data_IF_086284695634
#
_entry.id   IF_086284695634
#
_cell.length_a   1.000
_cell.length_b   1.000
_cell.length_c   1.000
_cell.angle_alpha   90.00
_cell.angle_beta   90.00
_cell.angle_gamma   90.00
#
_symmetry.space_group_name_H-M   'P 1'
#
loop_
_entity.id
_entity.type
_entity.pdbx_description
1 polymer ?
#
# COMPACT_ATOMS: atom_id res chain seq x y z
N UNK A 1 -32.42 -53.43 17.86
CA UNK A 1 -31.74 -52.91 16.27
C UNK A 1 -32.13 -52.36 15.58
N UNK A 2 -31.84 -50.78 14.96
CA UNK A 2 -31.28 -50.27 15.58
C UNK A 2 -31.77 -48.83 15.36
N UNK A 3 -31.24 -48.04 16.02
CA UNK A 3 -31.21 -46.32 15.59
C UNK A 3 -29.53 -46.10 15.50
N UNK A 4 -29.34 -45.19 15.22
CA UNK A 4 -28.03 -44.79 14.91
C UNK A 4 -28.18 -43.33 13.55
N UNK A 5 -28.35 -42.59 13.87
CA UNK A 5 -27.65 -40.96 13.29
C UNK A 5 -27.63 -41.56 11.76
N UNK A 6 -27.79 -40.60 10.96
CA UNK A 6 -27.23 -39.94 10.01
C UNK A 6 -26.88 -38.88 10.51
N UNK A 7 -25.23 -38.46 10.38
CA UNK A 7 -24.95 -37.34 10.19
C UNK A 7 -24.59 -36.62 9.09
N UNK A 8 -25.78 -36.39 9.06
CA UNK A 8 -25.34 -34.80 7.74
C UNK A 8 -24.30 -34.31 7.95
N UNK A 9 -23.18 -33.83 6.71
CA UNK A 9 -22.16 -33.47 6.54
C UNK A 9 -22.51 -31.87 6.20
N UNK A 10 -22.01 -31.01 7.51
CA UNK A 10 -22.32 -29.66 6.68
C UNK A 10 -21.41 -29.41 6.02
N UNK A 11 -22.21 -29.43 4.67
CA UNK A 11 -21.38 -28.99 3.31
C UNK A 11 -20.78 -27.41 3.88
N UNK A 12 -19.20 -27.10 3.42
CA UNK A 12 -18.71 -26.09 3.30
C UNK A 12 -19.01 -25.21 2.09
N UNK A 13 -20.41 -24.63 1.86
CA UNK A 13 -20.86 -23.58 1.50
C UNK A 13 -20.50 -21.95 1.62
N UNK A 14 -20.39 -21.91 2.70
CA UNK A 14 -20.75 -20.14 3.52
C UNK A 14 -18.88 -19.93 3.66
N UNK A 15 -17.54 -20.32 3.12
CA UNK A 15 -16.55 -19.72 2.71
C UNK A 15 -16.17 -19.59 1.59
N UNK A 16 -16.45 -20.06 0.44
CA UNK A 16 -16.72 -20.26 -0.76
C UNK A 16 -17.35 -19.13 -1.35
N UNK A 17 -18.28 -18.77 -0.84
CA UNK A 17 -19.15 -18.03 -1.33
C UNK A 17 -19.17 -16.77 -1.17
N UNK A 18 -18.31 -16.26 0.11
CA UNK A 18 -17.67 -14.79 0.26
C UNK A 18 -16.58 -14.66 0.26
N UNK A 19 -15.97 -15.51 -0.78
CA UNK A 19 -14.61 -15.28 -0.88
C UNK A 19 -14.48 -14.85 -1.86
N UNK A 20 -15.57 -15.54 -2.97
CA UNK A 20 -15.74 -15.30 -4.52
C UNK A 20 -16.10 -14.13 -4.48
N UNK A 21 -17.25 -13.69 -3.54
CA UNK A 21 -17.92 -12.22 -3.43
C UNK A 21 -16.83 -11.04 -3.26
N UNK A 22 -15.49 -11.15 -2.61
CA UNK A 22 -14.63 -10.54 -2.52
C UNK A 22 -13.55 -10.51 -3.23
N UNK A 23 -13.27 -11.71 -4.31
CA UNK A 23 -12.59 -11.45 -5.16
C UNK A 23 -13.41 -10.69 -6.80
N UNK A 24 -14.17 -10.46 -6.53
CA UNK A 24 -15.40 -10.00 -7.49
C UNK A 24 -15.34 -8.39 -7.53
N UNK A 25 -15.43 -8.19 -5.44
CA UNK A 25 -15.11 -6.90 -5.41
C UNK A 25 -13.77 -6.16 -5.91
N UNK A 26 -12.79 -6.80 -5.07
CA UNK A 26 -11.24 -6.64 -5.72
C UNK A 26 -11.46 -6.67 -7.36
N UNK A 27 -11.55 -7.21 -7.83
CA UNK A 27 -11.66 -7.23 -9.16
C UNK A 27 -12.35 -5.98 -9.88
N UNK A 28 -13.80 -5.62 -8.94
CA UNK A 28 -14.63 -4.52 -9.64
C UNK A 28 -13.91 -2.94 -9.29
N UNK A 29 -12.89 -3.01 -8.26
CA UNK A 29 -12.14 -1.74 -7.89
C UNK A 29 -11.22 -1.61 -8.78
N UNK A 30 -10.46 -2.35 -9.03
CA UNK A 30 -9.32 -2.41 -10.17
C UNK A 30 -9.34 -2.60 -11.53
N UNK A 31 -11.03 -2.52 -11.87
CA UNK A 31 -11.56 -2.09 -13.12
C UNK A 31 -11.77 -0.71 -13.18
N UNK A 32 -12.58 -0.49 -11.70
CA UNK A 32 -12.42 1.62 -11.62
C UNK A 32 -11.31 1.75 -11.68
N UNK A 33 -10.48 1.36 -11.05
CA UNK A 33 -8.71 2.29 -11.20
C UNK A 33 -8.15 2.22 -12.38
N UNK A 34 -8.06 1.43 -12.66
CA UNK A 34 -7.22 0.82 -14.17
C UNK A 34 -8.34 1.08 -15.42
N UNK A 35 -9.32 1.52 -15.18
CA UNK A 35 -10.32 1.70 -16.53
C UNK A 35 -10.40 0.33 -17.51
N UNK A 36 -11.11 0.72 -18.58
CA UNK A 36 -11.49 -0.39 -19.33
C UNK A 36 -10.62 -1.28 -19.82
N UNK A 37 -9.19 -0.78 -20.13
CA UNK A 37 -8.31 -1.36 -19.96
C UNK A 37 -7.32 -2.54 -18.96
N UNK A 38 -8.04 -2.52 -18.18
CA UNK A 38 -7.54 -3.72 -16.99
C UNK A 38 -8.29 -4.88 -17.59
N UNK A 39 -7.22 -5.91 -17.82
CA UNK A 39 -7.39 -7.37 -17.99
C UNK A 39 -7.18 -8.10 -17.07
N UNK A 40 -7.97 -9.51 -16.49
CA UNK A 40 -7.18 -10.24 -16.00
C UNK A 40 -6.39 -11.28 -16.39
N UNK A 41 -5.94 -11.01 -17.58
CA UNK A 41 -5.68 -11.94 -18.30
C UNK A 41 -3.82 -12.19 -18.39
N UNK A 42 -3.18 -11.26 -17.75
CA UNK A 42 -1.75 -11.14 -17.71
C UNK A 42 -1.40 -11.37 -15.57
N UNK A 43 -1.58 -12.16 -15.82
CA UNK A 43 -0.77 -13.31 -14.49
C UNK A 43 -1.95 -13.30 -13.19
N UNK A 44 -2.59 -14.05 -13.41
CA UNK A 44 -3.21 -14.41 -12.13
C UNK A 44 -2.19 -14.59 -10.91
N UNK A 45 -2.87 -13.99 -9.47
CA UNK A 45 -2.41 -14.65 -8.06
C UNK A 45 -2.20 -16.25 -8.36
N UNK A 46 -1.18 -16.89 -7.96
CA UNK A 46 -1.27 -18.09 -8.10
C UNK A 46 -2.64 -19.07 -6.89
N UNK A 47 -2.72 -18.26 -6.57
CA UNK A 47 -4.12 -18.52 -5.41
C UNK A 47 -4.92 -17.72 -5.03
N UNK A 48 -6.29 -17.90 -5.08
CA UNK A 48 -7.50 -16.88 -4.29
C UNK A 48 -6.35 -16.74 -3.15
N UNK A 49 -6.49 -17.31 -2.28
CA UNK A 49 -6.20 -17.47 -1.15
C UNK A 49 -4.86 -16.19 -0.92
N UNK A 50 -3.85 -16.21 -1.60
CA UNK A 50 -2.76 -14.99 -1.41
C UNK A 50 -3.68 -13.91 -1.70
N UNK A 51 -4.25 -13.77 -2.94
CA UNK A 51 -4.74 -12.35 -3.10
C UNK A 51 -5.98 -12.07 -2.05
N UNK A 52 -6.47 -12.90 -1.62
CA UNK A 52 -7.35 -12.57 -0.19
C UNK A 52 -6.41 -12.19 0.85
N UNK A 53 -5.41 -12.57 1.10
CA UNK A 53 -4.65 -12.34 2.33
C UNK A 53 -3.81 -10.96 2.56
N UNK A 54 -3.40 -10.70 0.76
CA UNK A 54 -2.93 -9.23 0.78
C UNK A 54 -4.08 -7.87 0.99
N UNK A 55 -5.07 -8.48 0.17
CA UNK A 55 -6.61 -7.93 0.19
C UNK A 55 -6.74 -7.29 1.54
N UNK A 56 -6.69 -8.35 2.43
CA UNK A 56 -7.80 -8.45 3.95
C UNK A 56 -6.68 -7.73 4.62
N UNK A 57 -5.56 -7.31 4.70
CA UNK A 57 -4.54 -7.16 5.21
C UNK A 57 -4.86 -5.48 4.89
N UNK A 58 -5.03 -4.75 3.17
CA UNK A 58 -4.85 -3.81 3.05
C UNK A 58 -6.74 -3.19 3.38
N UNK A 59 -7.53 -4.18 3.57
CA UNK A 59 -9.11 -3.74 3.83
C UNK A 59 -9.23 -3.83 5.28
N UNK A 60 -7.98 -3.11 6.59
CA UNK A 60 -8.57 -2.50 8.00
C UNK A 60 -9.57 -2.02 7.65
N UNK A 61 -10.87 -1.96 8.36
CA UNK A 61 -12.03 -1.40 8.11
C UNK A 61 -11.96 -1.00 9.32
N UNK A 62 -12.32 0.51 9.65
CA UNK A 62 -12.27 1.16 11.51
C UNK A 62 -13.77 1.50 11.33
N UNK A 63 -14.31 1.33 12.53
CA UNK A 63 -16.10 1.62 12.56
C UNK A 63 -15.72 3.24 13.64
N UNK A 64 -16.71 4.03 13.10
CA UNK A 64 -16.53 5.53 14.07
C UNK A 64 -14.95 6.23 13.39
N UNK A 65 -14.89 6.39 11.83
CA UNK A 65 -13.59 7.05 11.39
C UNK A 65 -14.20 8.14 10.60
N UNK A 66 -13.27 9.41 10.33
CA UNK A 66 -13.44 10.61 9.43
C UNK A 66 -12.45 9.82 8.60
N UNK A 67 -13.34 9.67 7.34
CA UNK A 67 -12.91 9.51 5.99
C UNK A 67 -12.31 10.88 5.13
N UNK A 68 -11.56 10.36 4.92
CA UNK A 68 -11.11 11.11 3.48
C UNK A 68 -11.76 11.09 2.65
N UNK A 69 -11.64 12.16 1.71
CA UNK A 69 -12.20 11.89 0.19
C UNK A 69 -11.09 11.84 -0.49
N UNK A 70 -11.40 10.36 -1.70
CA UNK A 70 -10.42 10.32 -2.36
C UNK A 70 -9.80 11.13 -3.36
N UNK A 71 -8.47 10.96 -4.06
CA UNK A 71 -7.64 11.75 -4.25
C UNK A 71 -8.42 12.41 -5.57
N UNK A 72 -8.48 13.76 -5.94
CA UNK A 72 -9.61 14.46 -6.54
C UNK A 72 -8.78 14.39 -8.28
N UNK A 73 -7.67 14.08 -8.16
CA UNK A 73 -6.71 14.17 -9.91
C UNK A 73 -6.16 13.02 -10.27
N UNK A 74 -6.97 11.86 -9.74
CA UNK A 74 -6.99 10.76 -10.33
C UNK A 74 -5.67 9.75 -10.36
N UNK A 75 -4.45 9.90 -9.37
CA UNK A 75 -3.88 9.49 -9.28
C UNK A 75 -3.27 7.91 -8.74
N UNK A 76 -3.22 6.57 -9.04
CA UNK A 76 -3.69 5.43 -8.75
C UNK A 76 -2.47 5.10 -8.02
N UNK A 77 -2.81 3.61 -7.36
CA UNK A 77 -1.87 3.10 -6.31
C UNK A 77 -1.19 2.35 -7.35
N UNK A 78 -0.13 1.82 -7.14
CA UNK A 78 1.49 1.27 -7.32
C UNK A 78 1.26 -0.79 -6.69
N UNK A 79 0.81 -1.43 -7.66
CA UNK A 79 0.89 -2.61 -7.56
C UNK A 79 1.94 -3.56 -8.31
N UNK A 80 2.82 -4.38 -7.72
CA UNK A 80 3.38 -5.22 -8.39
C UNK A 80 3.59 -6.32 -7.56
N UNK A 81 3.43 -7.71 -8.19
CA UNK A 81 3.88 -9.06 -7.25
C UNK A 81 5.19 -9.46 -8.36
N UNK A 82 5.35 -10.38 -7.65
CA UNK A 82 6.94 -11.06 -7.72
C UNK A 82 8.15 -10.30 -8.54
N UNK A 83 7.73 -9.06 -7.87
CA UNK A 83 8.49 -7.72 -7.30
C UNK A 83 10.00 -8.04 -6.82
N UNK A 84 10.96 -7.81 -7.83
CA UNK A 84 12.53 -7.92 -7.51
C UNK A 84 13.50 -6.81 -8.08
N UNK A 85 14.03 -5.94 -7.66
CA UNK A 85 14.94 -5.01 -8.03
C UNK A 85 15.97 -6.04 -8.73
N UNK A 86 16.19 -4.93 -10.14
CA UNK A 86 17.49 -5.65 -10.76
C UNK A 86 18.70 -5.66 -10.52
N UNK A 87 19.49 -6.87 -10.67
CA UNK A 87 20.44 -6.93 -9.59
C UNK A 87 21.57 -5.80 -10.16
N UNK A 88 22.91 -5.20 -9.43
CA UNK A 88 23.53 -4.01 -9.39
C UNK A 88 22.82 -3.11 -9.61
N UNK A 89 21.53 -2.74 -9.35
CA UNK A 89 21.05 -1.23 -9.73
C UNK A 89 21.77 -0.50 -8.36
N UNK A 90 21.68 0.71 -9.04
CA UNK A 90 22.06 1.68 -7.75
C UNK A 90 20.88 3.18 -7.49
N UNK A 91 20.73 3.21 -6.25
CA UNK A 91 20.03 3.76 -6.10
C UNK A 91 20.87 5.08 -5.12
N UNK A 92 20.10 6.32 -5.07
CA UNK A 92 20.40 7.50 -4.71
C UNK A 92 19.50 7.73 -3.60
N UNK A 93 19.49 7.30 -2.38
CA UNK A 93 18.63 7.99 -1.17
C UNK A 93 18.87 9.83 -0.79
N UNK A 94 18.05 10.73 -0.82
CA UNK A 94 18.58 11.78 -0.54
C UNK A 94 18.99 11.88 0.92
N UNK A 95 19.78 12.57 1.53
CA UNK A 95 20.09 12.34 2.92
C UNK A 95 21.03 11.09 3.78
N UNK A 96 21.36 10.30 2.84
CA UNK A 96 21.54 8.86 2.63
C UNK A 96 22.86 8.36 2.40
N UNK A 97 22.21 8.20 0.84
CA UNK A 97 23.60 8.18 -0.04
C UNK A 97 23.43 7.15 -1.36
N UNK A 98 24.75 6.85 -1.75
CA UNK A 98 24.26 5.82 -2.97
C UNK A 98 24.24 4.51 -2.42
N UNK A 99 23.38 3.25 -2.93
CA UNK A 99 23.14 1.96 -2.52
C UNK A 99 23.29 1.01 -3.52
N UNK A 100 24.11 0.06 -3.47
CA UNK A 100 23.38 -1.05 -4.27
C UNK A 100 22.50 -2.06 -3.97
N UNK A 101 21.65 -2.94 -4.76
CA UNK A 101 20.47 -3.38 -4.45
C UNK A 101 20.60 -4.24 -5.30
N UNK A 102 19.57 -5.31 -5.30
CA UNK A 102 19.24 -6.54 -5.98
C UNK A 102 19.98 -7.78 -6.47
N UNK A 103 21.64 -7.47 -6.00
CA UNK A 103 22.13 -8.36 -5.90
C UNK A 103 21.93 -10.14 -4.96
N UNK A 104 22.36 -11.40 -5.48
CA UNK A 104 21.98 -12.04 -4.11
C UNK A 104 22.16 -11.60 -3.07
N UNK A 105 21.26 -11.65 -2.20
CA UNK A 105 21.80 -11.39 -0.78
C UNK A 105 21.22 -9.92 -0.11
N UNK A 106 21.12 -9.23 -1.11
CA UNK A 106 21.23 -7.72 -0.98
C UNK A 106 19.36 -7.39 -0.79
N UNK A 107 19.06 -6.33 0.30
CA UNK A 107 17.91 -5.68 -0.30
C UNK A 107 17.79 -5.64 -1.93
N UNK A 108 15.89 -6.12 -1.36
CA UNK A 108 15.46 -6.13 -3.06
C UNK A 108 15.64 -6.87 -4.00
N UNK A 109 16.53 -8.01 -3.42
CA UNK A 109 16.85 -9.21 -4.65
C UNK A 109 15.78 -10.45 -4.19
N UNK A 110 14.88 -10.53 -2.90
CA UNK A 110 14.37 -11.39 -2.79
C UNK A 110 13.21 -10.90 -3.36
N UNK A 111 11.89 -11.79 -4.51
CA UNK A 111 10.77 -10.83 -5.01
C UNK A 111 9.44 -11.11 -3.71
N UNK A 112 9.15 -9.78 -3.82
CA UNK A 112 8.01 -9.49 -2.74
C UNK A 112 7.23 -8.69 -3.92
N UNK A 113 5.51 -8.66 -3.12
CA UNK A 113 4.45 -7.95 -3.92
C UNK A 113 5.08 -6.70 -3.13
N UNK A 114 4.55 -5.04 -4.08
CA UNK A 114 4.74 -3.67 -3.58
C UNK A 114 3.29 -3.34 -3.75
N UNK A 115 3.16 -2.63 -3.31
CA UNK A 115 1.80 -1.81 -2.96
C UNK A 115 2.26 -0.51 -2.00
N UNK A 116 1.52 0.39 -3.04
CA UNK A 116 1.41 1.62 -2.72
C UNK A 116 -0.31 1.90 -2.61
N UNK A 117 -1.12 2.29 -1.93
CA UNK A 117 -2.40 2.26 -1.93
C UNK A 117 -2.66 3.63 -1.08
N UNK A 118 -3.86 4.15 -1.09
CA UNK A 118 -4.71 5.17 -0.92
C UNK A 118 -4.99 5.18 0.29
N UNK A 119 -4.77 5.79 1.57
CA UNK A 119 -5.17 6.07 2.67
C UNK A 119 -6.01 7.13 2.70
N UNK A 120 -7.71 6.19 2.92
CA UNK A 120 -8.76 6.86 2.58
C UNK A 120 -9.69 7.47 4.40
N UNK A 121 -8.53 7.19 5.15
CA UNK A 121 -9.21 7.16 6.75
C UNK A 121 -8.14 7.61 7.58
N UNK A 122 -8.79 8.18 8.72
CA UNK A 122 -7.64 9.15 9.73
C UNK A 122 -6.99 7.96 10.51
N UNK A 123 -8.26 6.56 10.72
CA UNK A 123 -7.79 5.76 11.67
C UNK A 123 -6.31 4.86 11.07
N UNK A 124 -7.07 5.02 9.14
CA UNK A 124 -5.62 4.11 8.98
C UNK A 124 -4.24 4.73 8.79
N UNK A 125 -4.40 6.06 8.67
CA UNK A 125 -3.09 7.41 8.94
C UNK A 125 -2.57 6.71 10.23
N UNK A 126 -2.82 6.60 11.18
CA UNK A 126 -2.85 6.45 13.00
C UNK A 126 -2.04 5.02 12.52
N UNK A 127 -3.03 4.29 12.43
CA UNK A 127 -2.43 3.06 12.12
C UNK A 127 -1.09 2.82 11.43
N UNK A 128 -1.07 2.97 10.46
CA UNK A 128 0.18 3.16 9.40
C UNK A 128 0.98 3.90 10.01
N UNK A 129 1.24 4.96 10.69
CA UNK A 129 2.30 5.99 11.68
C UNK A 129 2.58 4.71 12.58
N UNK A 130 1.55 3.92 13.55
CA UNK A 130 1.85 2.91 14.76
C UNK A 130 2.90 2.02 13.87
N UNK A 131 2.66 1.65 12.71
CA UNK A 131 3.52 0.39 12.09
C UNK A 131 4.39 1.03 11.84
N UNK A 132 5.10 2.57 11.52
CA UNK A 132 6.32 2.97 11.11
C UNK A 132 7.02 3.01 12.67
N UNK A 133 6.70 3.18 13.35
CA UNK A 133 7.33 4.12 14.57
C UNK A 133 7.21 5.61 14.37
N UNK A 134 6.59 6.21 13.85
CA UNK A 134 6.36 7.72 13.34
C UNK A 134 5.86 8.89 14.23
N UNK A 135 6.15 9.97 13.62
CA UNK A 135 5.38 11.22 14.84
C UNK A 135 3.94 10.98 14.47
N UNK A 136 3.26 10.25 13.79
CA UNK A 136 1.61 10.01 13.23
C UNK A 136 0.81 9.05 14.69
N UNK A 137 1.83 8.74 15.72
CA UNK A 137 1.18 7.89 16.53
C UNK A 137 0.13 8.05 17.41
N UNK A 138 0.27 9.55 18.07
CA UNK A 138 0.18 9.33 19.46
C UNK A 138 -1.00 10.25 19.89
N UNK A 139 -1.57 11.52 18.64
CA UNK A 139 -2.44 12.10 19.11
C UNK A 139 -3.42 12.44 17.75
N UNK A 140 -4.79 12.28 18.11
CA UNK A 140 -5.75 12.20 17.01
C UNK A 140 -5.94 14.06 16.74
N UNK A 141 -5.56 14.83 17.50
CA UNK A 141 -5.82 16.03 17.89
C UNK A 141 -5.00 17.07 16.92
N UNK A 142 -3.31 16.34 17.05
CA UNK A 142 -2.37 16.93 15.96
C UNK A 142 -2.55 16.39 14.61
N UNK A 143 -3.18 15.71 14.36
CA UNK A 143 -3.53 14.95 13.27
C UNK A 143 -4.97 15.96 12.42
N UNK A 144 -5.82 16.90 12.88
CA UNK A 144 -6.44 17.36 12.12
C UNK A 144 -6.39 18.21 11.06
N UNK A 145 -4.98 18.60 10.95
CA UNK A 145 -4.43 19.17 10.08
C UNK A 145 -4.09 18.40 8.29
N UNK A 146 -4.37 16.97 8.25
CA UNK A 146 -4.33 16.25 7.45
C UNK A 146 -5.45 16.18 6.71
N UNK A 147 -6.55 15.88 8.06
CA UNK A 147 -8.24 15.72 7.42
C UNK A 147 -8.77 16.91 6.84
N UNK A 148 -7.93 18.23 7.06
CA UNK A 148 -7.74 19.72 6.69
C UNK A 148 -8.17 19.55 5.22
N UNK A 149 -6.40 19.20 5.20
CA UNK A 149 -5.44 19.36 3.68
C UNK A 149 -6.69 18.73 2.62
N UNK A 150 -7.03 17.21 3.22
CA UNK A 150 -7.65 16.38 2.20
C UNK A 150 -8.92 16.71 2.12
N UNK A 151 -9.81 17.69 2.60
CA UNK A 151 -11.32 17.67 3.02
C UNK A 151 -11.12 19.05 1.57
N UNK A 152 -9.90 20.17 2.03
CA UNK A 152 -9.54 21.08 0.88
C UNK A 152 -9.05 20.83 -0.45
N UNK A 153 -9.48 19.37 -1.12
CA UNK A 153 -8.24 18.71 -1.92
C UNK A 153 -6.82 18.93 -2.55
N UNK A 154 -6.37 19.67 -1.52
CA UNK A 154 -4.60 19.71 -1.55
C UNK A 154 -4.09 18.69 -0.81
N UNK A 155 -4.37 18.14 -0.71
CA UNK A 155 -3.45 16.68 -0.58
C UNK A 155 -4.02 15.28 -0.61
N UNK A 156 -3.57 14.27 -0.78
CA UNK A 156 -3.96 12.75 -0.96
C UNK A 156 -2.71 12.24 0.56
N UNK A 157 -3.11 10.94 0.83
CA UNK A 157 -2.10 10.06 1.80
C UNK A 157 -2.14 8.98 1.29
N UNK A 158 -0.58 8.45 0.67
CA UNK A 158 -0.73 6.50 0.89
C UNK A 158 0.59 6.19 1.28
N UNK A 159 0.06 4.73 1.64
CA UNK A 159 0.85 3.80 2.45
C UNK A 159 1.57 3.10 1.31
N UNK A 160 2.67 2.92 1.58
CA UNK A 160 3.51 1.53 0.85
C UNK A 160 4.21 0.65 1.59
N UNK A 161 4.06 -0.88 1.43
CA UNK A 161 4.11 -1.90 2.14
C UNK A 161 4.90 -2.82 1.24
N UNK A 162 5.58 -3.62 1.59
CA UNK A 162 6.00 -4.92 0.80
C UNK A 162 5.05 -5.95 1.58
N UNK A 163 4.84 -6.99 0.80
CA UNK A 163 4.50 -8.62 1.41
C UNK A 163 5.23 -9.23 0.86
N UNK A 164 6.44 -9.92 1.85
CA UNK A 164 7.08 -10.99 1.82
C UNK A 164 6.66 -12.02 1.49
N UNK A 165 7.16 -13.12 1.02
CA UNK A 165 7.23 -14.90 0.95
C UNK A 165 6.94 -15.29 1.86
N UNK A 166 7.32 -15.13 2.96
CA UNK A 166 6.55 -15.60 4.25
C UNK A 166 4.93 -14.96 4.37
N UNK A 167 4.73 -14.19 3.79
CA UNK A 167 3.21 -13.51 4.35
C UNK A 167 3.27 -12.35 4.93
N UNK A 168 4.68 -11.78 5.63
CA UNK A 168 5.09 -10.82 6.39
C UNK A 168 4.76 -9.61 5.53
N UNK A 169 3.88 -8.35 6.05
CA UNK A 169 3.14 -7.08 5.71
C UNK A 169 4.05 -6.63 6.51
N UNK A 170 5.81 -5.74 5.69
CA UNK A 170 6.65 -4.75 5.93
C UNK A 170 5.90 -3.33 5.51
N UNK A 171 5.75 -2.30 6.37
CA UNK A 171 5.69 -0.99 5.69
C UNK A 171 6.56 -0.27 5.99
N UNK A 172 6.82 0.51 4.59
CA UNK A 172 7.70 0.97 4.23
C UNK A 172 8.00 2.35 4.25
N UNK A 173 6.85 2.99 3.71
CA UNK A 173 6.80 4.25 3.14
C UNK A 173 5.41 4.81 3.59
N UNK A 174 5.01 5.94 4.63
CA UNK A 174 3.61 7.12 4.23
C UNK A 174 4.33 8.01 3.48
N UNK A 175 3.08 8.22 2.84
CA UNK A 175 3.66 9.70 1.77
C UNK A 175 2.12 10.61 1.79
N UNK A 176 2.91 11.84 2.23
CA UNK A 176 1.78 12.99 1.92
C UNK A 176 1.69 13.55 0.35
N UNK A 177 0.85 13.36 -0.65
CA UNK A 177 1.36 14.26 -2.39
C UNK A 177 0.29 15.03 -2.40
N UNK A 178 1.15 16.67 -2.32
CA UNK A 178 0.45 17.70 -2.47
C UNK A 178 -0.28 17.77 -3.93
N UNK A 179 -1.23 18.90 -4.27
CA UNK A 179 -2.00 18.44 -5.39
C UNK A 179 -1.82 20.48 -5.48
N UNK A 180 -0.80 20.54 -6.85
CA UNK A 180 -0.77 22.21 -7.09
C UNK A 180 -1.37 22.38 -8.08
N UNK A 181 -1.29 23.93 -8.54
CA UNK A 181 -1.48 23.85 -9.85
C UNK A 181 -0.77 23.48 -10.61
N UNK A 182 0.59 23.67 -10.34
CA UNK A 182 1.70 22.94 -11.85
C UNK A 182 2.01 21.38 -11.51
N UNK A 183 1.34 20.68 -10.91
CA UNK A 183 1.94 19.22 -10.69
C UNK A 183 1.54 18.71 -9.51
N UNK A 184 1.72 17.28 -9.46
CA UNK A 184 1.44 16.67 -8.54
C UNK A 184 2.95 16.48 -7.59
N UNK A 185 2.87 16.94 -6.32
CA UNK A 185 4.80 16.81 -6.07
C UNK A 185 4.20 15.56 -4.76
N UNK A 186 5.23 15.24 -4.23
CA UNK A 186 5.64 14.86 -2.91
C UNK A 186 5.94 15.60 -2.48
N UNK A 187 4.97 15.75 -0.90
CA UNK A 187 5.32 16.83 -0.25
C UNK A 187 6.52 16.12 1.02
N UNK A 188 6.15 14.57 1.34
CA UNK A 188 6.37 13.82 2.66
C UNK A 188 6.34 12.66 1.89
N UNK A 189 7.51 11.86 2.63
CA UNK A 189 7.93 10.86 2.78
C UNK A 189 8.55 10.33 3.60
N UNK A 190 7.49 9.31 4.68
CA UNK A 190 8.40 9.15 5.95
C UNK A 190 8.65 7.41 6.07
N UNK A 191 9.90 7.24 6.03
CA UNK A 191 9.98 5.40 6.47
C UNK A 191 10.18 5.67 8.12
N UNK A 192 10.46 3.78 8.25
CA UNK A 192 10.17 3.09 9.45
C UNK A 192 11.11 3.84 10.44
N UNK A 193 11.00 4.17 11.87
CA UNK A 193 12.30 4.58 12.80
C UNK A 193 13.45 3.46 13.03
N UNK A 194 14.44 3.76 13.30
CA UNK A 194 14.55 5.01 14.08
C UNK A 194 15.21 6.30 12.49
N UNK A 195 15.32 5.32 11.31
CA UNK A 195 15.64 6.16 10.52
C UNK A 195 15.21 7.93 9.68
N UNK A 196 13.41 7.61 9.72
CA UNK A 196 12.50 8.38 9.46
C UNK A 196 12.72 8.81 8.00
N UNK A 197 13.40 8.40 7.22
CA UNK A 197 13.26 8.44 5.64
C UNK A 197 13.52 7.20 4.85
N UNK A 198 12.93 6.96 4.00
CA UNK A 198 12.79 5.33 3.38
C UNK A 198 13.49 4.92 3.53
N UNK A 199 13.39 3.32 3.57
CA UNK A 199 14.57 2.40 3.22
C UNK A 199 15.33 2.95 1.18
N UNK A 200 16.72 2.01 0.91
CA UNK A 200 16.93 2.42 -0.12
C UNK A 200 15.92 1.22 -1.11
N UNK A 201 15.26 0.21 -0.66
CA UNK A 201 14.37 -0.73 -1.47
C UNK A 201 13.30 0.30 -1.10
N UNK A 202 12.51 0.92 -0.75
CA UNK A 202 11.14 1.42 -0.62
C UNK A 202 11.34 2.96 -1.17
N UNK A 203 12.82 3.43 -1.45
CA UNK A 203 13.09 4.78 -2.48
C UNK A 203 13.08 4.43 -3.78
N UNK A 204 13.83 2.96 -4.12
CA UNK A 204 13.48 3.02 -6.05
C UNK A 204 11.86 2.63 -6.45
N UNK A 205 11.18 1.45 -5.18
CA UNK A 205 9.21 1.86 -5.79
C UNK A 205 8.89 2.99 -5.52
N UNK A 206 9.41 3.80 -4.51
CA UNK A 206 8.73 5.25 -4.69
C UNK A 206 8.97 5.71 -5.77
N UNK A 207 10.01 5.53 -6.55
CA UNK A 207 10.94 6.40 -7.95
C UNK A 207 10.24 6.37 -8.89
N UNK A 208 9.70 4.77 -8.56
CA UNK A 208 8.88 4.18 -10.19
C UNK A 208 7.69 4.01 -9.69
N UNK A 209 7.03 4.66 -8.70
CA UNK A 209 5.61 4.85 -8.25
C UNK A 209 5.52 6.23 -9.20
N UNK A 210 6.16 6.98 -8.42
CA UNK A 210 6.37 8.70 -8.91
C UNK A 210 6.45 8.59 -10.17
N UNK A 211 7.31 8.27 -11.16
CA UNK A 211 7.80 8.01 -12.44
C UNK A 211 6.27 7.31 -13.20
N UNK A 212 5.26 6.56 -12.55
CA UNK A 212 4.40 6.08 -13.00
C UNK A 212 2.83 7.27 -13.51
N UNK A 213 3.11 7.94 -12.15
CA UNK A 213 1.67 8.79 -12.07
C UNK A 213 2.06 10.47 -11.83
N UNK A 214 3.36 10.47 -13.02
CA UNK A 214 3.99 11.97 -12.74
C UNK A 214 3.74 12.87 -11.49
N UNK A 215 4.59 12.53 -10.88
CA UNK A 215 4.74 13.16 -9.15
C UNK A 215 6.14 13.35 -9.09
N UNK A 216 6.24 14.78 -8.99
CA UNK A 216 7.59 15.12 -8.74
C UNK A 216 7.93 14.80 -7.15
N UNK A 217 8.90 13.72 -7.27
CA UNK A 217 10.11 13.32 -6.18
C UNK A 217 11.27 14.45 -5.63
N UNK A 218 11.34 15.14 -6.09
CA UNK A 218 12.61 16.30 -5.97
C UNK A 218 12.08 17.44 -4.47
N UNK A 219 10.92 17.66 -4.82
CA UNK A 219 11.02 18.55 -3.66
C UNK A 219 10.21 18.30 -2.05
N UNK A 220 10.85 16.82 -1.85
CA UNK A 220 10.29 15.61 -0.59
C UNK A 220 11.05 16.00 0.72
N UNK A 221 9.72 16.32 1.74
CA UNK A 221 10.64 16.79 3.33
C UNK A 221 10.66 15.58 4.06
N UNK A 222 11.60 14.90 5.01
CA UNK A 222 11.28 13.96 5.81
C UNK A 222 11.11 15.00 7.42
N UNK A 223 10.16 14.57 8.76
CA UNK A 223 10.47 14.96 9.67
C UNK A 223 11.61 14.33 10.16
N UNK A 224 12.64 14.61 11.08
CA UNK A 224 13.32 14.09 11.84
C UNK A 224 12.57 13.92 13.35
#
# INVERSE_FOLDING_TARGET
>A
ASNNQETLKETTTGSADKEVTIALDYLSEMRRIRGPTFSCASRTPKSVREALEVYQLSTVTFEDDESFTPNQVGINGFFETDAAIPPKTKVFVPYDGEHALGSAGQAGSTPCTVRVMEINSMKRLVFEGQQLGNCLEDRRSSQVKYLSRVRQGMSSFWSMSFVRPSGDVEYQCLVEVWHTRQGNVIHQAEGPRPRTIPTPEAWYWLSRWCAAEDLDLTQWNCYS
#
